data_IF_116890670949
#
_entry.id   IF_116890670949
#
_cell.length_a   1.000
_cell.length_b   1.000
_cell.length_c   1.000
_cell.angle_alpha   90.00
_cell.angle_beta   90.00
_cell.angle_gamma   90.00
#
_symmetry.space_group_name_H-M   'P 1'
#
loop_
_entity.id
_entity.type
_entity.pdbx_description
1 polymer ?
#
# COMPACT_ATOMS: atom_id res chain seq x y z
N UNK A 1 8.71 -4.47 18.93
CA UNK A 1 9.17 -5.57 17.68
C UNK A 1 8.35 -5.65 16.72
N UNK A 2 8.51 -4.47 15.75
CA UNK A 2 7.84 -3.71 14.49
C UNK A 2 8.98 -3.80 13.55
N UNK A 3 9.75 -4.65 12.84
CA UNK A 3 10.86 -4.56 11.79
C UNK A 3 10.35 -3.78 10.62
N UNK A 4 9.12 -4.09 10.39
CA UNK A 4 8.65 -3.42 9.21
C UNK A 4 7.27 -2.68 9.34
N UNK A 5 6.98 -1.60 8.01
CA UNK A 5 5.60 -1.42 7.89
C UNK A 5 4.83 -1.94 6.54
N UNK A 6 3.86 -2.45 6.57
CA UNK A 6 3.38 -2.96 5.26
C UNK A 6 2.19 -1.89 4.77
N UNK A 7 2.27 -1.37 3.18
CA UNK A 7 1.20 -0.87 2.83
C UNK A 7 0.34 -1.58 1.76
N UNK A 8 -0.75 -1.40 1.95
CA UNK A 8 -1.79 -1.81 0.41
C UNK A 8 -3.08 -0.79 0.40
N UNK A 9 -3.75 -0.71 -0.51
CA UNK A 9 -5.00 -0.03 -0.82
C UNK A 9 -5.69 -0.67 -1.52
N UNK A 10 -7.12 -0.12 -1.49
CA UNK A 10 -7.99 -1.18 -1.66
C UNK A 10 -9.39 0.07 -2.60
N UNK A 11 -10.04 -0.79 -3.25
CA UNK A 11 -10.80 -0.23 -4.26
C UNK A 11 -12.31 0.37 -3.85
N UNK A 12 -12.54 -0.40 -2.68
CA UNK A 12 -13.50 -0.59 -2.29
C UNK A 12 -14.73 -1.73 -2.63
N UNK A 13 -14.44 -2.25 -3.58
CA UNK A 13 -15.27 -3.18 -4.45
C UNK A 13 -15.78 -4.59 -3.48
N UNK A 14 -16.95 -4.05 -2.99
CA UNK A 14 -16.77 -5.14 -2.02
C UNK A 14 -18.43 -5.88 -2.35
N UNK A 15 -19.42 -6.22 -3.58
CA UNK A 15 -20.41 -6.56 -3.99
C UNK A 15 -20.47 -8.17 -4.88
N UNK A 16 -20.21 -8.95 -4.38
CA UNK A 16 -20.01 -10.06 -5.18
C UNK A 16 -18.56 -10.95 -5.41
N UNK A 17 -17.86 -10.67 -4.66
CA UNK A 17 -16.56 -10.94 -4.36
C UNK A 17 -15.98 -11.79 -3.23
N UNK A 18 -16.80 -12.87 -1.92
CA UNK A 18 -16.70 -13.88 -1.52
C UNK A 18 -15.99 -13.49 -0.47
N UNK A 19 -15.09 -13.89 -0.26
CA UNK A 19 -14.07 -13.87 1.32
C UNK A 19 -13.70 -11.74 1.49
N UNK A 20 -13.52 -11.18 0.51
CA UNK A 20 -13.35 -9.90 0.47
C UNK A 20 -14.45 -8.72 0.35
N UNK A 21 -16.00 -9.06 0.37
CA UNK A 21 -17.07 -8.84 0.45
C UNK A 21 -17.02 -7.66 1.60
N UNK A 22 -16.28 -7.84 2.84
CA UNK A 22 -16.11 -6.61 4.27
C UNK A 22 -14.51 -5.92 3.75
N UNK A 23 -13.93 -6.05 2.72
CA UNK A 23 -12.36 -5.43 2.92
C UNK A 23 -12.38 -4.70 1.24
N UNK A 24 -13.16 -4.80 0.43
CA UNK A 24 -12.59 -4.86 -1.18
C UNK A 24 -11.71 -5.32 -1.26
N UNK A 25 -10.99 -5.12 -2.81
CA UNK A 25 -9.67 -6.16 -3.15
C UNK A 25 -8.93 -4.80 -3.00
N UNK A 26 -7.74 -5.32 -3.02
CA UNK A 26 -6.30 -4.94 -3.30
C UNK A 26 -6.31 -4.39 -4.57
N UNK A 27 -5.34 -2.73 -5.06
CA UNK A 27 -5.61 -1.88 -6.02
C UNK A 27 -4.76 -1.93 -6.14
N UNK A 28 -3.72 -1.72 -7.65
CA UNK A 28 -2.59 -1.41 -7.71
C UNK A 28 -2.03 0.41 -7.29
N UNK A 29 -1.02 0.88 -6.43
CA UNK A 29 -1.02 1.80 -6.11
C UNK A 29 -1.21 3.42 -6.77
N UNK A 30 -1.44 2.98 -7.89
CA UNK A 30 -1.90 4.43 -8.49
C UNK A 30 -3.59 4.11 -9.02
N UNK A 31 -4.34 3.30 -8.70
CA UNK A 31 -5.43 2.88 -8.96
C UNK A 31 -6.54 4.20 -8.96
N UNK A 32 -7.06 4.75 -10.01
CA UNK A 32 -7.94 6.00 -10.14
C UNK A 32 -9.20 5.73 -8.79
N UNK A 33 -9.85 4.26 -8.56
CA UNK A 33 -10.43 4.08 -7.53
C UNK A 33 -10.03 3.89 -6.51
N UNK A 34 -8.71 3.49 -5.98
CA UNK A 34 -8.08 3.81 -4.36
C UNK A 34 -8.77 4.49 -3.48
N UNK A 35 -8.97 3.97 -2.79
CA UNK A 35 -9.98 4.66 -1.63
C UNK A 35 -8.84 5.32 -0.09
N UNK A 36 -7.64 4.72 -0.10
CA UNK A 36 -6.84 5.37 0.71
C UNK A 36 -6.11 6.69 0.12
N UNK A 37 -6.06 7.77 0.97
CA UNK A 37 -4.70 9.04 1.17
C UNK A 37 -3.53 7.82 1.63
N UNK A 38 -2.71 6.89 0.82
CA UNK A 38 -1.80 6.20 1.58
C UNK A 38 -0.74 7.18 2.25
N UNK A 39 -0.27 8.56 1.01
CA UNK A 39 0.53 8.95 2.06
C UNK A 39 0.64 9.51 3.48
N UNK A 40 -1.12 10.17 3.28
CA UNK A 40 -1.29 10.90 5.02
C UNK A 40 -1.46 9.53 5.81
N UNK A 41 -2.18 8.62 5.15
CA UNK A 41 -2.42 7.46 6.39
C UNK A 41 -1.15 6.81 6.76
N UNK A 42 0.00 6.52 6.04
CA UNK A 42 0.83 5.99 6.32
C UNK A 42 1.59 6.79 7.37
N UNK A 43 1.49 8.17 7.05
CA UNK A 43 2.00 8.97 8.35
C UNK A 43 1.68 8.70 9.70
N UNK A 44 0.83 8.23 10.10
CA UNK A 44 0.04 7.80 11.56
C UNK A 44 0.56 6.54 12.26
N UNK A 45 0.89 5.86 10.91
CA UNK A 45 1.95 4.60 11.70
C UNK A 45 3.61 4.86 11.61
N UNK A 46 3.87 6.04 10.76
CA UNK A 46 5.64 5.95 10.59
C UNK A 46 5.76 6.98 11.49
N UNK A 47 5.45 8.20 11.75
CA UNK A 47 5.84 9.11 13.02
C UNK A 47 6.27 8.58 14.29
N UNK A 48 7.73 8.62 14.37
CA UNK A 48 8.61 8.18 14.99
C UNK A 48 8.84 6.75 14.91
N UNK A 49 8.92 6.37 13.94
CA UNK A 49 9.19 4.89 12.92
C UNK A 49 10.47 4.59 13.82
N UNK A 50 11.83 5.83 13.28
CA UNK A 50 13.18 5.42 13.61
C UNK A 50 13.16 4.83 15.53
N UNK A 51 12.39 5.59 16.67
CA UNK A 51 12.60 5.63 17.96
C UNK A 51 11.28 4.17 18.46
N UNK A 52 11.01 4.08 17.46
CA UNK A 52 10.29 2.02 17.47
C UNK A 52 11.00 1.15 16.75
N UNK A 53 11.72 1.47 15.90
CA UNK A 53 12.74 0.50 15.85
C UNK A 53 12.17 -0.10 14.37
N UNK A 54 11.42 0.88 13.69
CA UNK A 54 11.06 0.27 12.18
C UNK A 54 11.56 0.58 11.05
N UNK A 55 12.04 -0.22 10.27
CA UNK A 55 13.75 -0.15 9.69
C UNK A 55 13.25 -0.06 7.52
N UNK A 56 12.08 -0.60 7.51
CA UNK A 56 11.34 -1.21 6.52
C UNK A 56 10.15 -0.35 6.13
N UNK A 57 9.38 -0.06 5.00
CA UNK A 57 8.54 0.65 4.48
C UNK A 57 8.53 -0.53 3.56
N UNK A 58 7.14 -1.50 3.21
CA UNK A 58 6.98 -2.27 2.15
C UNK A 58 5.93 -2.40 1.47
N UNK A 59 5.73 -2.66 0.09
CA UNK A 59 4.40 -2.74 -0.58
C UNK A 59 3.79 -4.05 -0.46
N UNK A 60 2.60 -4.40 0.03
CA UNK A 60 2.02 -5.69 0.40
C UNK A 60 1.53 -5.73 -1.34
N UNK A 61 2.31 -6.72 -2.07
CA UNK A 61 1.94 -7.66 -3.00
C UNK A 61 1.28 -8.60 -3.51
N UNK A 62 0.72 -8.76 -2.41
CA UNK A 62 0.71 -10.74 -2.27
C UNK A 62 -0.75 -11.23 -2.97
N UNK A 63 -1.79 -10.02 -3.37
CA UNK A 63 -2.62 -10.25 -4.39
C UNK A 63 -2.80 -9.46 -5.78
N UNK A 64 -1.57 -9.59 -6.21
CA UNK A 64 -1.62 -9.64 -7.50
C UNK A 64 -1.20 -10.05 -8.34
N UNK A 65 -1.70 -10.75 -9.96
CA UNK A 65 -1.15 -11.52 -10.77
C UNK A 65 0.66 -11.25 -11.00
N UNK A 66 1.19 -12.34 -11.15
CA UNK A 66 2.46 -12.46 -11.58
C UNK A 66 2.82 -11.34 -12.60
N UNK A 67 2.15 -11.24 -13.79
CA UNK A 67 1.97 -10.78 -14.93
C UNK A 67 2.03 -8.97 -14.75
N UNK A 68 1.26 -8.77 -13.84
CA UNK A 68 1.33 -7.39 -13.18
C UNK A 68 2.38 -6.87 -12.16
N UNK A 69 3.69 -7.91 -11.57
CA UNK A 69 4.75 -8.04 -10.97
C UNK A 69 5.71 -8.02 -11.73
N UNK A 70 5.62 -8.50 -12.83
CA UNK A 70 6.55 -8.38 -13.41
C UNK A 70 6.67 -7.08 -14.07
N UNK A 71 5.78 -6.60 -14.60
CA UNK A 71 5.56 -5.10 -15.50
C UNK A 71 6.66 -4.16 -14.29
N UNK A 72 7.63 -3.49 -15.04
CA UNK A 72 8.42 -2.32 -14.16
C UNK A 72 7.48 -1.38 -13.99
N UNK A 73 6.80 -0.96 -14.67
CA UNK A 73 5.67 0.22 -14.39
C UNK A 73 4.94 -0.14 -13.37
N UNK A 74 4.70 -1.28 -12.70
CA UNK A 74 3.86 -1.49 -11.36
C UNK A 74 5.06 -1.43 -10.24
N UNK A 75 6.09 -1.24 -10.58
CA UNK A 75 7.33 -0.73 -9.22
C UNK A 75 7.43 0.51 -9.52
N UNK A 76 7.63 1.48 -10.43
CA UNK A 76 7.47 2.69 -10.56
C UNK A 76 6.59 3.26 -9.77
N UNK A 77 5.02 2.57 -10.14
CA UNK A 77 4.28 3.64 -9.38
C UNK A 77 3.61 3.78 -8.27
N UNK A 78 4.42 2.38 -7.30
CA UNK A 78 5.10 2.04 -6.10
C UNK A 78 5.70 2.79 -5.39
N UNK A 79 7.08 3.13 -6.11
CA UNK A 79 8.27 3.85 -5.58
C UNK A 79 7.91 4.79 -5.45
N UNK A 80 7.11 5.75 -6.61
CA UNK A 80 6.16 7.27 -6.78
C UNK A 80 5.46 7.29 -5.56
N UNK A 81 4.74 6.80 -5.31
CA UNK A 81 3.92 6.67 -3.66
C UNK A 81 5.14 6.62 -2.66
N UNK A 82 5.99 5.59 -2.30
CA UNK A 82 6.91 5.78 -1.11
C UNK A 82 7.47 6.93 -1.10
N UNK A 83 7.83 7.73 -2.04
CA UNK A 83 8.24 8.67 -1.84
C UNK A 83 7.63 9.99 -1.52
N UNK A 84 6.09 9.99 -1.73
CA UNK A 84 5.14 10.97 -1.58
C UNK A 84 5.09 10.76 0.21
N UNK A 85 5.37 9.54 0.45
CA UNK A 85 4.99 9.16 1.94
C UNK A 85 5.96 9.63 2.49
N UNK A 86 7.99 9.58 2.46
CA UNK A 86 8.53 10.13 2.96
C UNK A 86 8.58 11.53 3.00
N UNK A 87 7.96 12.30 1.87
CA UNK A 87 7.94 14.02 1.73
C UNK A 87 6.59 13.80 2.91
N UNK A 88 5.49 13.26 3.02
CA UNK A 88 4.52 13.65 4.26
C UNK A 88 4.92 12.99 5.43
N UNK A 89 6.08 13.07 5.56
CA UNK A 89 6.82 12.25 7.27
C UNK A 89 6.97 14.02 7.75
#
# INVERSE_FOLDING_TARGET
WTFDFHVAQNDGSVHGTGSHDKTGRHCPANDPNGKLDIAECATYWLKDAADRGIQHICWDGCMFPNEMLEKGETWNHVLEVMIQVDQAL
#
